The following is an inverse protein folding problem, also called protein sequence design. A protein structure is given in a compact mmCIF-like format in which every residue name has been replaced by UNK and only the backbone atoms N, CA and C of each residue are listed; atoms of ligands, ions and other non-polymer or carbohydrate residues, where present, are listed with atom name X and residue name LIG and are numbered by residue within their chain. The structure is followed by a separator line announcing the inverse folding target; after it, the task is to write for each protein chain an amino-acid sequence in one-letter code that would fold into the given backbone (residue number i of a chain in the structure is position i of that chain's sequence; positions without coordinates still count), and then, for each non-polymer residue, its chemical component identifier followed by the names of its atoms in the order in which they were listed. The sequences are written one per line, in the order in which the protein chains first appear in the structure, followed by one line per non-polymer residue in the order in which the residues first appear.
data_IF_572678482098
#
_entry.id   IF_572678482098
#
_cell.length_a   1.000
_cell.length_b   1.000
_cell.length_c   1.000
_cell.angle_alpha   90.00
_cell.angle_beta   90.00
_cell.angle_gamma   90.00
#
_symmetry.space_group_name_H-M   'P 1'
#
loop_
_entity.id
_entity.type
_entity.pdbx_description
1 polymer ?
#
# COMPACT_ATOMS: atom_id res chain seq x y z
N UNK A 1 20.41 -26.10 -38.86
CA UNK A 1 19.58 -25.56 -39.27
C UNK A 1 18.74 -24.92 -37.99
N UNK A 2 18.80 -23.07 -37.89
CA UNK A 2 18.75 -22.74 -37.18
C UNK A 2 17.51 -22.22 -37.08
N UNK A 3 16.51 -22.26 -35.83
CA UNK A 3 15.35 -21.97 -35.86
C UNK A 3 15.08 -20.36 -35.41
N UNK A 4 14.07 -20.03 -36.20
CA UNK A 4 14.05 -18.41 -36.43
C UNK A 4 12.66 -18.29 -35.11
N UNK A 5 13.36 -17.52 -34.05
CA UNK A 5 12.35 -17.12 -32.72
C UNK A 5 11.11 -16.00 -33.61
N UNK A 6 9.77 -16.62 -33.56
CA UNK A 6 9.19 -15.83 -34.78
C UNK A 6 9.01 -14.33 -32.98
N UNK A 7 9.16 -13.51 -33.51
CA UNK A 7 9.09 -12.12 -32.74
C UNK A 7 7.40 -12.07 -32.55
N UNK A 8 6.99 -11.23 -31.34
CA UNK A 8 5.27 -10.98 -31.42
C UNK A 8 5.16 -8.93 -31.92
N UNK A 9 3.85 -9.38 -32.43
CA UNK A 9 3.84 -7.96 -32.74
C UNK A 9 3.39 -7.37 -31.58
N UNK A 10 3.80 -5.64 -32.16
CA UNK A 10 3.99 -4.70 -31.08
C UNK A 10 2.66 -4.33 -31.03
N UNK A 11 1.95 -4.13 -29.95
CA UNK A 11 0.82 -4.04 -28.85
C UNK A 11 0.13 -2.35 -29.57
N UNK A 12 -0.63 -2.13 -30.15
CA UNK A 12 -1.48 -0.82 -30.50
C UNK A 12 -1.47 -0.12 -29.24
N UNK A 13 -1.31 1.27 -29.24
CA UNK A 13 -1.86 1.84 -27.95
C UNK A 13 -3.71 2.73 -27.78
N UNK A 14 -3.98 2.02 -27.26
CA UNK A 14 -5.59 2.58 -26.77
C UNK A 14 -5.93 3.67 -26.37
N UNK A 15 -6.75 4.22 -27.14
CA UNK A 15 -7.56 5.50 -26.82
C UNK A 15 -7.26 6.06 -24.97
N UNK A 16 -7.16 7.53 -24.91
CA UNK A 16 -7.16 7.68 -23.54
C UNK A 16 -8.46 7.34 -22.72
N UNK A 17 -8.05 6.94 -21.54
CA UNK A 17 -9.24 6.11 -20.39
C UNK A 17 -9.96 7.25 -19.79
N UNK A 18 -11.02 7.44 -20.32
CA UNK A 18 -12.03 8.39 -19.37
C UNK A 18 -11.57 8.51 -17.94
N UNK A 19 -11.37 9.04 -17.06
CA UNK A 19 -11.29 8.77 -15.37
C UNK A 19 -12.82 8.78 -14.76
N UNK A 20 -13.29 8.22 -14.53
CA UNK A 20 -14.56 8.40 -13.73
C UNK A 20 -13.91 9.53 -12.46
N UNK A 21 -15.13 10.62 -11.77
CA UNK A 21 -15.28 11.36 -10.75
C UNK A 21 -14.68 10.26 -9.11
N UNK A 22 -13.40 10.72 -8.57
CA UNK A 22 -13.64 9.79 -7.32
C UNK A 22 -14.47 10.47 -6.20
N UNK A 23 -15.69 9.44 -5.83
CA UNK A 23 -16.17 9.74 -5.08
C UNK A 23 -15.97 10.18 -3.50
N UNK A 24 -16.56 10.99 -2.56
CA UNK A 24 -16.31 11.70 -1.72
C UNK A 24 -15.36 11.32 -0.45
N UNK A 25 -14.14 11.51 -0.10
CA UNK A 25 -13.19 10.35 0.75
C UNK A 25 -13.93 11.27 2.18
N UNK A 26 -14.15 9.82 2.89
CA UNK A 26 -14.62 10.01 4.52
C UNK A 26 -12.94 10.35 5.27
N UNK A 27 -12.82 11.82 5.48
CA UNK A 27 -11.38 12.29 6.00
C UNK A 27 -10.91 11.52 7.20
N UNK A 28 -11.81 10.87 8.03
CA UNK A 28 -11.13 10.45 9.36
C UNK A 28 -10.93 8.62 9.53
N UNK A 29 -11.76 8.07 8.39
CA UNK A 29 -11.67 6.97 8.80
C UNK A 29 -10.30 6.13 7.69
N UNK A 30 -10.01 4.62 8.63
CA UNK A 30 -8.88 4.39 7.82
C UNK A 30 -9.37 3.65 6.66
N UNK A 31 -8.54 3.38 5.73
CA UNK A 31 -9.03 2.61 4.41
C UNK A 31 -8.85 1.47 4.62
N UNK A 32 -10.40 0.53 4.31
CA UNK A 32 -10.59 -0.73 4.75
C UNK A 32 -10.17 -1.46 3.15
N UNK A 33 -9.81 -2.72 3.35
CA UNK A 33 -10.11 -3.61 1.72
C UNK A 33 -11.20 -4.83 2.08
N UNK A 34 -12.00 -4.46 3.14
CA UNK A 34 -13.64 -4.80 3.14
C UNK A 34 -14.39 -4.63 1.89
N UNK A 35 -15.04 -5.35 1.48
CA UNK A 35 -15.87 -5.50 0.37
C UNK A 35 -17.17 -5.11 0.93
N UNK A 36 -18.23 -4.51 -0.58
CA UNK A 36 -19.15 -4.17 -0.86
C UNK A 36 -19.72 -5.96 -1.61
N UNK A 37 -20.73 -6.42 -1.02
CA UNK A 37 -21.14 -7.83 -1.68
C UNK A 37 -21.24 -8.03 -3.09
N UNK A 38 -20.97 -7.35 -3.97
CA UNK A 38 -20.79 -7.74 -5.37
C UNK A 38 -19.30 -7.64 -5.88
N UNK A 39 -17.78 -7.79 -5.14
CA UNK A 39 -17.21 -7.82 -5.63
C UNK A 39 -16.16 -9.09 -5.04
N UNK A 40 -16.42 -10.14 -5.98
CA UNK A 40 -15.55 -11.22 -5.26
C UNK A 40 -13.96 -11.78 -5.34
N UNK A 41 -13.18 -10.50 -5.75
CA UNK A 41 -12.02 -10.86 -6.06
C UNK A 41 -11.10 -10.99 -4.93
N UNK A 42 -10.27 -11.65 -4.92
CA UNK A 42 -9.52 -11.60 -3.53
C UNK A 42 -8.52 -10.38 -3.93
N UNK A 43 -8.46 -9.69 -2.58
CA UNK A 43 -7.76 -8.23 -2.34
C UNK A 43 -6.63 -8.67 -1.23
N UNK A 44 -5.79 -8.22 -1.33
CA UNK A 44 -4.56 -7.71 -0.07
C UNK A 44 -5.25 -7.10 0.89
N UNK A 45 -4.94 -8.04 2.19
CA UNK A 45 -5.61 -6.99 3.56
C UNK A 45 -4.90 -5.72 3.89
N UNK A 46 -5.74 -4.79 4.52
CA UNK A 46 -4.75 -3.84 5.07
C UNK A 46 -4.28 -3.92 6.52
N UNK A 47 -3.71 -3.08 6.84
CA UNK A 47 -2.68 -3.14 8.64
C UNK A 47 -4.35 -3.31 9.31
N UNK A 48 -5.31 -1.89 9.06
CA UNK A 48 -6.29 -2.31 9.94
C UNK A 48 -7.19 -3.24 9.75
N UNK A 49 -7.74 -4.19 8.82
CA UNK A 49 -8.03 -5.14 8.61
C UNK A 49 -7.34 -6.37 9.27
N UNK A 50 -5.71 -6.58 9.24
CA UNK A 50 -5.19 -7.60 9.92
C UNK A 50 -5.20 -7.75 11.57
N UNK A 51 -5.35 -6.23 12.14
CA UNK A 51 -5.25 -6.00 13.41
C UNK A 51 -7.10 -6.43 14.01
N UNK A 52 -8.13 -6.04 12.49
CA UNK A 52 -9.64 -6.43 13.50
C UNK A 52 -9.56 -7.81 13.22
N UNK A 53 -8.82 -8.33 12.53
CA UNK A 53 -8.72 -10.10 12.41
C UNK A 53 -8.00 -10.76 13.97
N UNK A 54 -6.88 -10.37 14.24
CA UNK A 54 -5.95 -10.46 15.49
C UNK A 54 -6.81 -9.94 16.80
N UNK A 55 -7.50 -9.30 16.60
CA UNK A 55 -8.48 -8.61 17.67
C UNK A 55 -9.73 -9.73 18.23
N UNK A 56 -10.48 -10.26 16.83
CA UNK A 56 -11.15 -11.30 16.53
C UNK A 56 -10.68 -12.64 17.18
N UNK A 57 -9.64 -13.13 16.64
CA UNK A 57 -9.08 -13.93 17.19
C UNK A 57 -8.72 -14.08 18.68
N UNK A 58 -8.57 -12.95 19.06
CA UNK A 58 -8.10 -13.20 20.87
C UNK A 58 -9.30 -13.07 21.16
N UNK A 59 -10.51 -12.64 21.03
CA UNK A 59 -11.67 -12.12 21.66
C UNK A 59 -13.06 -13.88 21.76
N UNK A 60 -12.14 -14.71 20.98
CA UNK A 60 -12.54 -15.98 20.45
C UNK A 60 -11.84 -17.26 20.47
N UNK A 61 -10.57 -17.15 21.66
CA UNK A 61 -9.68 -18.25 21.64
C UNK A 61 -10.30 -19.71 20.80
N UNK A 62 -11.39 -20.10 21.07
CA UNK A 62 -12.19 -21.34 20.70
C UNK A 62 -12.50 -21.82 19.68
N UNK A 63 -12.41 -20.52 18.86
CA UNK A 63 -12.73 -20.56 17.41
C UNK A 63 -12.06 -21.54 16.47
N UNK A 64 -12.27 -22.19 15.80
CA UNK A 64 -11.25 -22.67 14.70
C UNK A 64 -11.24 -21.76 13.65
N UNK A 65 -9.87 -21.73 12.89
CA UNK A 65 -9.71 -21.13 11.58
C UNK A 65 -10.43 -20.74 10.44
N UNK A 66 -11.00 -21.65 10.73
CA UNK A 66 -12.30 -21.99 9.24
C UNK A 66 -13.71 -20.96 9.82
N UNK A 67 -13.92 -21.49 10.98
CA UNK A 67 -15.33 -20.50 11.34
C UNK A 67 -14.82 -19.02 11.56
N UNK A 68 -13.44 -18.73 11.69
CA UNK A 68 -12.73 -17.14 11.74
C UNK A 68 -13.23 -16.58 10.52
N UNK A 69 -12.67 -17.11 9.58
CA UNK A 69 -12.90 -17.11 7.52
C UNK A 69 -13.94 -17.00 7.47
N UNK A 70 -14.90 -17.91 7.76
CA UNK A 70 -16.53 -17.67 7.20
C UNK A 70 -17.35 -16.38 7.98
N UNK A 71 -16.80 -15.94 9.33
CA UNK A 71 -17.17 -15.12 9.81
C UNK A 71 -17.00 -13.80 9.21
N UNK A 72 -15.62 -13.52 8.58
CA UNK A 72 -15.03 -11.99 7.97
C UNK A 72 -15.78 -12.34 6.42
N UNK A 73 -15.73 -13.59 5.92
CA UNK A 73 -16.46 -13.57 4.64
C UNK A 73 -17.98 -13.15 4.77
N UNK A 74 -18.74 -13.47 5.75
CA UNK A 74 -19.93 -13.11 6.11
C UNK A 74 -20.76 -11.81 6.57
N UNK A 75 -19.80 -11.09 7.28
CA UNK A 75 -19.52 -10.11 7.54
C UNK A 75 -19.70 -8.44 7.21
N UNK A 76 -20.92 -7.92 7.77
CA UNK A 76 -21.88 -7.05 6.28
C UNK A 76 -21.83 -5.65 7.18
N UNK A 77 -20.77 -5.53 8.29
CA UNK A 77 -20.89 -4.63 9.42
C UNK A 77 -20.53 -2.85 8.62
N UNK A 78 -20.98 -1.75 9.00
CA UNK A 78 -20.52 -0.64 8.80
C UNK A 78 -19.17 0.00 8.71
N UNK A 79 -18.52 -0.81 9.56
CA UNK A 79 -17.06 -0.54 10.18
C UNK A 79 -16.07 -1.48 8.94
N UNK A 80 -16.49 -1.95 8.04
CA UNK A 80 -15.40 -2.75 7.16
C UNK A 80 -16.52 -3.99 7.08
N UNK A 81 -17.23 -4.37 5.88
CA UNK A 81 -17.86 -5.22 4.96
C UNK A 81 -16.75 -6.79 4.87
N UNK A 82 -17.04 -7.54 3.87
CA UNK A 82 -16.75 -8.82 3.89
C UNK A 82 -15.19 -8.64 3.09
N UNK A 83 -14.54 -9.26 3.96
CA UNK A 83 -13.11 -9.83 4.08
C UNK A 83 -12.89 -11.12 3.11
N UNK A 84 -12.53 -11.41 2.24
CA UNK A 84 -11.87 -12.56 1.28
C UNK A 84 -10.22 -12.77 1.88
N UNK A 85 -10.36 -13.53 2.68
CA UNK A 85 -9.13 -14.44 2.48
C UNK A 85 -8.74 -16.08 2.92
N UNK A 86 -7.58 -16.37 3.23
CA UNK A 86 -7.43 -17.99 3.01
C UNK A 86 -6.65 -18.25 4.24
N UNK A 87 -6.66 -19.77 4.98
CA UNK A 87 -6.33 -20.41 6.18
C UNK A 87 -4.78 -20.12 6.31
N UNK A 88 -4.28 -20.54 5.35
CA UNK A 88 -2.76 -19.38 5.18
C UNK A 88 -2.02 -18.35 5.34
N UNK A 89 -3.07 -17.32 5.18
CA UNK A 89 -3.11 -15.90 5.71
C UNK A 89 -2.98 -15.38 6.53
N UNK A 90 -4.62 -16.48 7.36
CA UNK A 90 -5.34 -16.06 8.89
C UNK A 90 -4.15 -16.69 9.56
N UNK A 91 -3.41 -17.81 9.52
CA UNK A 91 -2.09 -18.47 9.88
C UNK A 91 -0.83 -17.21 10.52
N UNK A 92 -0.71 -17.14 8.88
CA UNK A 92 0.59 -15.91 8.70
C UNK A 92 0.27 -14.69 9.65
N UNK A 93 -0.87 -14.41 9.45
CA UNK A 93 -1.45 -13.36 10.48
C UNK A 93 -1.58 -13.18 11.76
N UNK A 94 -1.56 -14.31 11.94
CA UNK A 94 -1.48 -14.92 13.59
C UNK A 94 -0.18 -14.55 14.57
N UNK A 95 0.50 -15.41 13.47
CA UNK A 95 2.43 -15.31 13.85
C UNK A 95 2.88 -13.93 13.66
N UNK A 96 2.44 -13.30 12.86
CA UNK A 96 3.47 -11.94 12.20
C UNK A 96 2.70 -11.21 13.50
N UNK A 97 1.99 -10.91 14.47
CA UNK A 97 1.23 -10.44 15.45
C UNK A 97 1.64 -9.10 16.27
N UNK A 98 3.12 -9.05 16.71
CA UNK A 98 3.70 -7.99 17.07
C UNK A 98 4.54 -7.43 16.24
N UNK A 99 4.76 -8.06 14.87
CA UNK A 99 5.17 -6.74 13.90
C UNK A 99 4.25 -6.29 13.08
N UNK A 100 2.70 -6.88 13.48
CA UNK A 100 1.76 -5.70 12.81
C UNK A 100 1.51 -5.03 13.92
N UNK A 101 1.78 -4.98 14.94
CA UNK A 101 1.29 -4.02 15.79
C UNK A 101 2.22 -2.98 16.26
N UNK A 102 3.73 -3.45 16.33
CA UNK A 102 4.47 -2.51 16.31
C UNK A 102 4.80 -1.30 14.93
N UNK A 103 4.37 -2.12 13.42
CA UNK A 103 3.77 -1.01 12.85
C UNK A 103 2.82 0.06 12.67
N UNK A 104 1.85 0.00 13.77
CA UNK A 104 0.89 1.05 14.16
C UNK A 104 1.66 1.86 14.64
N UNK A 105 2.73 2.07 15.41
CA UNK A 105 3.29 3.30 15.96
C UNK A 105 4.44 3.95 14.71
N UNK A 106 5.03 3.23 14.01
CA UNK A 106 6.15 3.67 12.78
C UNK A 106 5.12 4.67 11.90
N UNK A 107 3.65 4.76 11.84
CA UNK A 107 3.21 5.69 10.48
C UNK A 107 1.75 5.99 10.93
N UNK A 108 1.64 7.07 10.37
CA UNK A 108 0.15 7.50 10.88
C UNK A 108 -0.45 7.14 9.90
N UNK A 109 -0.42 7.02 8.76
CA UNK A 109 -0.67 5.92 7.34
C UNK A 109 -1.02 4.35 7.61
N UNK A 110 -0.06 4.44 8.90
CA UNK A 110 0.47 2.73 8.47
C UNK A 110 -1.50 1.97 8.30
N UNK A 111 -2.43 2.15 9.28
CA UNK A 111 -3.49 1.85 8.94
C UNK A 111 -4.39 1.51 7.73
N UNK A 112 -3.72 2.24 6.95
CA UNK A 112 -4.38 2.28 5.25
C UNK A 112 -3.47 1.06 4.59
N UNK A 113 -2.34 0.88 4.84
CA UNK A 113 -1.73 0.29 4.46
C UNK A 113 -1.78 -0.93 4.54
N UNK A 114 -1.00 -1.84 2.54
CA UNK A 114 -1.36 -3.12 2.77
C UNK A 114 -0.07 -3.89 2.90
N UNK A 115 1.04 -3.11 2.68
CA UNK A 115 2.13 -3.45 3.18
C UNK A 115 3.13 -2.46 3.47
N UNK A 116 4.15 -2.78 4.55
CA UNK A 116 5.16 -1.97 4.88
C UNK A 116 5.76 -1.43 3.87
N UNK A 117 6.12 -0.26 3.85
CA UNK A 117 7.06 0.88 2.87
C UNK A 117 8.35 0.83 3.24
N UNK A 118 9.76 0.25 3.18
CA UNK A 118 10.85 0.64 3.51
C UNK A 118 11.10 1.50 2.44
N UNK A 119 11.66 2.87 3.11
CA UNK A 119 12.50 4.00 2.12
C UNK A 119 13.92 3.14 2.19
N UNK A 120 14.59 3.18 1.68
CA UNK A 120 15.76 2.65 0.77
C UNK A 120 16.93 3.96 2.00
N UNK A 121 16.09 5.20 1.49
CA UNK A 121 16.86 6.14 1.97
C UNK A 121 15.89 7.44 2.83
N UNK A 122 15.64 7.04 4.19
CA UNK A 122 14.98 8.01 4.61
C UNK A 122 15.36 9.83 5.18
N UNK A 123 16.70 9.71 4.52
CA UNK A 123 17.22 11.14 5.35
C UNK A 123 16.80 11.43 3.68
N UNK A 124 16.97 11.47 2.52
CA UNK A 124 16.89 11.89 1.16
C UNK A 124 15.33 12.02 1.23
N UNK A 125 14.16 11.01 1.69
CA UNK A 125 13.23 11.31 1.67
C UNK A 125 12.28 12.45 2.33
N UNK A 126 12.95 12.46 3.61
CA UNK A 126 12.80 13.73 4.37
C UNK A 126 13.25 14.82 4.04
N UNK A 127 14.18 14.95 3.17
CA UNK A 127 14.48 16.24 2.98
C UNK A 127 13.85 16.56 2.12
N UNK A 128 13.57 15.48 0.98
CA UNK A 128 12.38 16.03 -0.53
C UNK A 128 10.95 16.42 0.06
N UNK A 129 10.36 15.37 1.40
CA UNK A 129 9.33 16.23 1.63
C UNK A 129 9.19 17.61 2.00
N UNK A 130 10.58 17.86 3.41
CA UNK A 130 10.38 19.14 3.29
C UNK A 130 10.33 20.09 2.33
N UNK A 131 11.04 20.17 1.23
CA UNK A 131 11.27 20.41 0.02
C UNK A 131 9.97 20.72 -1.06
N UNK A 132 8.92 19.54 -0.89
CA UNK A 132 7.93 19.82 -1.35
C UNK A 132 7.15 20.75 -0.63
N UNK A 133 7.27 20.54 0.91
CA UNK A 133 5.96 21.29 1.86
C UNK A 133 7.05 22.91 1.61
N UNK A 134 7.46 23.34 1.59
CA UNK A 134 7.76 24.69 1.08
C UNK A 134 8.01 24.67 0.00
N UNK A 135 7.69 24.26 -0.87
CA UNK A 135 7.52 24.81 -2.52
C UNK A 135 6.24 24.98 -2.34
N UNK A 136 5.10 23.79 -1.98
CA UNK A 136 3.51 24.33 -2.12
C UNK A 136 3.14 25.15 -1.07
N UNK A 137 3.81 25.36 -0.14
CA UNK A 137 3.13 26.21 0.85
C UNK A 137 3.66 27.46 1.24
N UNK A 138 5.10 27.83 0.84
CA UNK A 138 5.53 29.29 0.63
C UNK A 138 5.27 29.51 -0.61
N UNK A 139 5.20 28.94 -1.86
CA UNK A 139 5.81 29.28 -2.98
C UNK A 139 4.04 28.71 -3.88
N UNK A 140 3.72 28.36 -3.45
CA UNK A 140 1.70 27.97 -3.48
C UNK A 140 2.14 27.34 -5.33
N UNK A 141 3.26 26.68 -5.85
CA UNK A 141 3.59 25.97 -7.45
C UNK A 141 3.45 24.26 -6.64
N UNK A 142 3.46 23.35 -7.89
CA UNK A 142 3.04 21.87 -7.63
C UNK A 142 4.88 21.06 -7.94
N UNK A 143 5.01 20.61 -6.76
CA UNK A 143 6.28 19.91 -7.26
C UNK A 143 5.77 18.77 -8.59
N UNK A 144 6.51 19.03 -10.30
CA UNK A 144 6.31 18.21 -10.68
C UNK A 144 7.09 16.94 -10.60
N UNK A 145 6.74 15.58 -11.33
CA UNK A 145 7.77 14.51 -11.22
C UNK A 145 9.37 14.63 -11.85
N UNK A 146 9.47 15.38 -12.91
CA UNK A 146 11.01 15.48 -13.52
C UNK A 146 11.58 16.26 -12.23
N UNK A 147 11.23 17.58 -11.48
CA UNK A 147 11.38 18.19 -10.28
C UNK A 147 11.89 17.55 -9.16
N UNK A 148 11.06 16.62 -8.91
CA UNK A 148 11.15 15.90 -7.78
C UNK A 148 12.70 14.75 -7.99
N UNK A 149 12.71 14.39 -9.19
CA UNK A 149 13.58 13.44 -9.86
C UNK A 149 15.14 14.03 -9.89
N UNK A 150 15.26 15.75 -10.24
CA UNK A 150 16.51 16.52 -10.41
C UNK A 150 16.48 16.77 -8.55
N UNK A 151 15.66 17.06 -7.96
CA UNK A 151 15.97 17.21 -6.10
C UNK A 151 16.35 16.17 -5.35
N UNK A 152 16.20 15.17 -6.19
CA UNK A 152 16.63 13.65 -5.09
C UNK A 152 17.96 13.82 -5.53
N UNK A 153 18.05 13.59 -6.64
CA UNK A 153 19.64 13.21 -7.23
C UNK A 153 20.50 14.69 -6.59
N UNK A 154 20.17 16.14 -6.41
CA UNK A 154 20.51 16.63 -5.70
C UNK A 154 20.62 16.60 -4.43
N UNK A 155 19.78 15.60 -3.67
CA UNK A 155 19.94 15.71 -2.10
C UNK A 155 21.05 14.14 -2.00
N UNK A 156 20.88 13.48 -3.02
CA UNK A 156 21.92 12.29 -2.85
C UNK A 156 22.89 12.81 -2.87
N UNK A 157 23.17 13.85 -3.93
CA UNK A 157 24.83 14.47 -3.68
C UNK A 157 25.54 15.18 -2.48
N UNK A 158 24.24 16.03 -1.80
CA UNK A 158 24.46 16.41 -0.35
C UNK A 158 24.21 16.07 0.43
N UNK A 159 23.99 14.59 0.75
CA UNK A 159 24.18 13.56 1.68
C UNK A 159 25.12 12.52 1.26
N UNK A 160 25.86 13.17 0.81
CA UNK A 160 26.78 12.15 0.21
C UNK A 160 26.67 10.58 0.21
N UNK A 161 25.60 10.24 -0.63
CA UNK A 161 25.12 8.75 -0.28
C UNK A 161 25.88 8.57 -1.29
N UNK A 162 26.06 7.10 -1.26
CA UNK A 162 27.44 6.48 -1.98
C UNK A 162 26.34 5.28 -3.35
N UNK A 163 26.90 5.82 -4.45
CA UNK A 163 26.43 5.12 -5.61
C UNK A 163 25.78 3.60 -5.64
N UNK A 164 25.98 2.66 -4.76
CA UNK A 164 25.48 1.62 -4.20
C UNK A 164 24.18 1.84 -3.83
N UNK A 165 24.07 3.06 -3.14
CA UNK A 165 22.61 2.72 -2.30
C UNK A 165 21.94 3.47 -3.27
N UNK A 166 22.07 4.48 -4.42
CA UNK A 166 21.34 5.25 -4.70
C UNK A 166 20.47 4.71 -5.17
N UNK A 167 18.99 5.05 -6.51
CA UNK A 167 17.91 4.32 -6.23
C UNK A 167 18.20 4.25 -7.88
N UNK A 168 18.50 3.10 -8.65
CA UNK A 168 18.85 3.19 -9.73
C UNK A 168 17.49 2.42 -10.52
N UNK A 169 16.69 3.48 -10.91
CA UNK A 169 15.36 3.09 -11.45
C UNK A 169 14.85 4.88 -11.81
N UNK A 170 13.97 4.77 -13.17
CA UNK A 170 13.16 5.80 -13.78
C UNK A 170 12.30 5.30 -13.02
N UNK A 171 11.54 6.30 -12.25
CA UNK A 171 10.51 6.00 -10.88
C UNK A 171 9.13 5.50 -11.76
#
# INVERSE_FOLDING_TARGET
MPSELKKRAARTQTAPYAKKPRGPLIKNAPKTTAKKASDNRKQQLTLYDKLQILQYCSDNPDLVQERIIDYFAQRADSLGGMLIFSQPTLSRIIRDRELLEARVAENPTALSSKKARVVTEPEVERALYLWVRHLNIEKGELASGPMLLAKHAAFEDALDIPEERRLKGKG
#
